data_IF_878774725992
#
_entry.id   IF_878774725992
#
_cell.length_a   1.000
_cell.length_b   1.000
_cell.length_c   1.000
_cell.angle_alpha   90.00
_cell.angle_beta   90.00
_cell.angle_gamma   90.00
#
_symmetry.space_group_name_H-M   'P 1'
#
loop_
_entity.id
_entity.type
_entity.pdbx_description
1 polymer ?
#
# COMPACT_ATOMS: atom_id res chain seq x y z
N UNK A 1 19.12 -16.72 13.78
CA UNK A 1 19.68 -16.43 14.84
C UNK A 1 20.99 -15.59 15.35
N UNK A 2 21.55 -14.62 16.07
CA UNK A 2 22.85 -14.53 16.56
C UNK A 2 22.54 -15.17 18.07
N UNK A 3 23.68 -16.00 18.50
CA UNK A 3 23.71 -16.32 20.05
C UNK A 3 23.78 -15.17 21.03
N UNK A 4 23.03 -15.14 22.00
CA UNK A 4 23.26 -13.97 23.10
C UNK A 4 22.00 -12.61 22.29
N UNK A 5 21.31 -12.80 21.72
CA UNK A 5 20.44 -11.75 21.08
C UNK A 5 18.85 -12.27 20.56
N UNK A 6 18.37 -11.60 21.27
CA UNK A 6 16.88 -11.65 20.83
C UNK A 6 16.33 -10.62 19.52
N UNK A 7 15.64 -11.54 18.21
CA UNK A 7 15.36 -11.03 17.52
C UNK A 7 14.23 -10.46 17.36
N UNK A 8 13.42 -9.09 16.88
CA UNK A 8 12.28 -8.76 17.24
C UNK A 8 11.48 -8.00 15.63
N UNK A 9 10.61 -9.17 15.49
CA UNK A 9 9.92 -9.12 13.72
C UNK A 9 8.77 -7.99 13.74
N UNK A 10 8.34 -7.49 13.25
CA UNK A 10 7.74 -7.10 12.74
C UNK A 10 6.76 -6.75 11.55
N UNK A 11 5.83 -7.24 10.89
CA UNK A 11 5.53 -7.45 9.37
C UNK A 11 4.09 -6.95 9.15
N UNK A 12 4.13 -6.77 7.46
CA UNK A 12 3.21 -6.91 7.59
C UNK A 12 2.24 -8.23 6.30
N UNK A 13 1.41 -8.54 6.16
CA UNK A 13 1.05 -10.28 5.88
C UNK A 13 0.76 -9.89 4.09
N UNK A 14 0.43 -8.62 3.48
CA UNK A 14 0.26 -8.72 2.37
C UNK A 14 0.38 -7.31 1.77
N UNK A 15 2.24 -7.12 0.59
CA UNK A 15 1.52 -6.12 0.72
C UNK A 15 2.04 -5.61 -1.12
N UNK A 16 3.11 -6.27 -1.73
CA UNK A 16 2.70 -6.74 -2.98
C UNK A 16 1.92 -7.29 -3.57
N UNK A 17 1.32 -8.66 -2.97
CA UNK A 17 -0.01 -8.77 -3.41
C UNK A 17 -1.19 -8.23 -3.53
N UNK A 18 -1.02 -7.53 -2.02
CA UNK A 18 -2.32 -6.31 -2.09
C UNK A 18 -2.35 -5.20 -3.33
N UNK A 19 -1.18 -4.97 -3.79
CA UNK A 19 -0.84 -4.32 -4.71
C UNK A 19 -1.32 -4.44 -6.21
N UNK A 20 -0.94 -5.83 -6.61
CA UNK A 20 -1.59 -6.90 -7.65
C UNK A 20 -3.03 -6.97 -7.55
N UNK A 21 -3.76 -7.16 -6.41
CA UNK A 21 -4.71 -7.59 -6.29
C UNK A 21 -5.41 -6.36 -6.52
N UNK A 22 -5.22 -5.15 -6.36
CA UNK A 22 -6.22 -3.90 -6.35
C UNK A 22 -5.99 -3.37 -7.99
N UNK A 23 -4.84 -3.49 -8.70
CA UNK A 23 -4.11 -3.27 -9.81
C UNK A 23 -5.01 -4.43 -10.87
N UNK A 24 -4.60 -5.43 -10.75
CA UNK A 24 -5.85 -6.20 -11.35
C UNK A 24 -7.47 -6.33 -11.27
N UNK A 25 -7.38 -6.21 -10.37
CA UNK A 25 -9.15 -5.97 -10.26
C UNK A 25 -10.02 -4.84 -11.05
N UNK A 26 -8.78 -3.78 -10.77
CA UNK A 26 -9.37 -2.36 -11.93
C UNK A 26 -9.71 -2.53 -13.44
N UNK A 27 -10.81 -1.99 -13.72
CA UNK A 27 -10.88 -2.11 -15.20
C UNK A 27 -9.91 -1.05 -16.44
N UNK A 28 -9.23 -0.26 -15.69
CA UNK A 28 -8.38 0.71 -16.35
C UNK A 28 -7.20 -0.64 -16.80
N UNK A 29 -6.72 -1.43 -15.87
CA UNK A 29 -5.24 -2.24 -15.81
C UNK A 29 -5.30 -2.50 -17.02
N UNK A 30 -6.07 -3.46 -17.58
CA UNK A 30 -6.27 -4.06 -18.79
C UNK A 30 -5.73 -2.87 -20.05
N UNK A 31 -6.61 -1.87 -20.32
CA UNK A 31 -6.46 -1.18 -21.21
C UNK A 31 -4.88 -0.26 -20.99
N UNK A 32 -4.49 -0.22 -19.51
CA UNK A 32 -3.19 0.58 -19.77
C UNK A 32 -1.93 -0.62 -20.30
N UNK A 33 -1.90 -2.00 -19.65
CA UNK A 33 -0.88 -2.63 -20.46
C UNK A 33 -1.40 -2.72 -21.47
N UNK A 34 -2.24 -2.99 -22.02
CA UNK A 34 -2.34 -3.01 -23.81
C UNK A 34 -1.89 -1.85 -24.56
N UNK A 35 -2.05 -0.75 -23.82
CA UNK A 35 -1.49 0.51 -24.94
C UNK A 35 0.45 0.52 -24.07
N UNK A 36 1.07 0.28 -23.52
CA UNK A 36 2.03 -0.16 -22.95
C UNK A 36 2.90 -1.57 -22.89
N UNK A 37 2.80 -1.97 -24.13
CA UNK A 37 3.19 -3.50 -24.40
C UNK A 37 4.69 -3.65 -23.97
N UNK A 38 5.11 -4.44 -22.63
CA UNK A 38 6.34 -4.94 -22.41
C UNK A 38 7.01 -3.86 -20.75
N UNK A 39 6.33 -2.99 -20.42
CA UNK A 39 6.18 -2.27 -19.37
C UNK A 39 5.69 -2.07 -18.31
N UNK A 40 6.58 -2.32 -17.50
CA UNK A 40 6.19 -2.81 -16.13
C UNK A 40 4.76 -1.87 -15.73
N UNK A 41 4.05 -1.69 -14.89
CA UNK A 41 2.88 -1.62 -14.51
C UNK A 41 3.05 -0.38 -13.52
N UNK A 42 3.77 -0.89 -12.45
CA UNK A 42 4.02 0.01 -11.33
C UNK A 42 5.20 1.15 -11.90
N UNK A 43 5.98 1.14 -12.63
CA UNK A 43 6.43 2.46 -13.32
C UNK A 43 5.17 3.01 -14.30
N UNK A 44 4.49 2.86 -14.96
CA UNK A 44 3.56 3.37 -15.60
C UNK A 44 2.06 3.88 -14.44
N UNK A 45 2.03 3.21 -13.52
CA UNK A 45 1.49 3.89 -12.48
C UNK A 45 1.98 5.26 -11.62
N UNK A 46 3.34 4.76 -11.09
CA UNK A 46 4.34 5.70 -10.39
C UNK A 46 4.01 7.04 -11.71
N UNK A 47 4.54 6.88 -12.69
CA UNK A 47 4.74 8.17 -14.07
C UNK A 47 3.25 8.96 -14.16
N UNK A 48 1.65 8.10 -13.63
CA UNK A 48 0.36 8.88 -14.00
C UNK A 48 0.54 9.69 -12.27
N UNK A 49 0.73 8.98 -11.30
CA UNK A 49 0.78 9.21 -9.75
C UNK A 49 1.57 10.82 -9.62
N UNK A 50 2.76 10.96 -10.69
CA UNK A 50 3.26 12.06 -10.67
C UNK A 50 3.05 13.13 -11.30
N UNK A 51 2.59 12.58 -12.99
CA UNK A 51 1.89 13.60 -13.16
C UNK A 51 0.49 14.09 -12.61
N UNK A 52 -0.49 13.29 -11.98
CA UNK A 52 -1.75 14.12 -11.24
C UNK A 52 -1.12 14.84 -10.05
N UNK A 53 -0.28 14.10 -9.65
CA UNK A 53 0.29 15.38 -7.99
C UNK A 53 1.11 16.51 -8.61
N UNK A 54 1.44 16.57 -9.31
CA UNK A 54 2.07 18.30 -10.41
C UNK A 54 1.01 19.08 -10.51
N UNK A 55 -0.45 18.63 -10.62
CA UNK A 55 -1.46 19.18 -11.21
C UNK A 55 -2.47 19.49 -9.73
N UNK A 56 -2.35 18.51 -8.94
CA UNK A 56 -3.85 18.26 -7.68
C UNK A 56 -2.63 17.99 -6.42
N UNK A 57 -2.05 17.93 -6.17
CA UNK A 57 -1.33 17.21 -4.84
C UNK A 57 -1.65 16.51 -4.12
N UNK A 58 -2.68 16.33 -3.58
CA UNK A 58 -3.84 15.76 -2.76
C UNK A 58 -4.66 14.93 -3.98
N UNK A 59 -4.72 14.88 -5.12
CA UNK A 59 -5.64 14.33 -5.79
C UNK A 59 -6.46 13.10 -4.78
N UNK A 60 -5.98 11.65 -4.38
CA UNK A 60 -6.09 10.56 -3.59
C UNK A 60 -6.72 11.44 -2.67
N UNK A 61 -6.94 12.07 -1.53
CA UNK A 61 -6.92 12.88 0.04
C UNK A 61 -8.42 12.21 0.53
N UNK A 62 -9.38 11.81 -0.47
CA UNK A 62 -10.85 10.95 -0.19
C UNK A 62 -10.93 9.81 -0.37
N UNK A 63 -9.72 9.12 -0.63
CA UNK A 63 -9.34 7.74 -0.91
C UNK A 63 -8.53 7.39 -0.12
N UNK A 64 -8.96 6.27 0.56
CA UNK A 64 -8.47 5.39 1.98
C UNK A 64 -8.61 3.81 1.71
N UNK A 65 -7.73 3.11 2.14
CA UNK A 65 -7.10 2.20 2.17
C UNK A 65 -7.20 1.74 3.30
N UNK A 66 -7.54 0.05 4.02
CA UNK A 66 -7.38 -0.29 5.09
C UNK A 66 -6.32 -1.47 4.68
N UNK A 67 -5.30 -2.09 4.56
CA UNK A 67 -4.90 -3.05 3.98
C UNK A 67 -4.66 -4.34 4.76
N UNK A 68 -5.71 -4.42 4.99
CA UNK A 68 -5.93 -5.88 6.24
C UNK A 68 -6.39 -7.21 5.18
N UNK A 69 -6.15 -7.25 4.08
CA UNK A 69 -6.68 -8.39 3.27
C UNK A 69 -6.57 -9.45 3.67
N UNK A 70 -5.20 -9.72 4.39
CA UNK A 70 -4.89 -10.77 4.77
C UNK A 70 -5.06 -11.22 6.47
N UNK A 71 -5.57 -10.20 6.83
CA UNK A 71 -5.44 -10.08 8.42
C UNK A 71 -4.31 -8.86 8.73
N UNK A 72 -3.72 -8.73 9.86
CA UNK A 72 -3.02 -8.09 10.24
C UNK A 72 -2.26 -8.84 11.54
N UNK A 73 -0.94 -9.11 11.06
CA UNK A 73 0.25 -9.54 11.81
C UNK A 73 0.71 -9.01 12.80
N UNK A 74 1.13 -7.74 12.38
CA UNK A 74 1.77 -6.90 13.42
C UNK A 74 1.03 -5.52 13.67
N UNK A 75 1.09 -5.07 14.59
CA UNK A 75 1.09 -5.32 15.80
C UNK A 75 -0.47 -6.27 16.46
N UNK A 76 -1.49 -6.13 15.30
CA UNK A 76 -3.01 -7.17 15.89
C UNK A 76 -2.65 -8.44 16.44
N UNK A 77 -1.83 -8.86 15.60
CA UNK A 77 -2.06 -10.15 16.08
C UNK A 77 -3.36 -11.19 15.46
N UNK A 78 -4.07 -10.46 14.81
CA UNK A 78 -5.51 -10.81 14.24
C UNK A 78 -5.85 -11.10 12.70
N UNK A 79 -5.44 -12.36 12.36
CA UNK A 79 -5.71 -13.10 11.30
C UNK A 79 -7.24 -12.54 10.47
N UNK A 80 -8.09 -12.64 11.68
CA UNK A 80 -9.73 -12.29 11.34
C UNK A 80 -10.11 -10.75 10.57
N UNK A 81 -9.03 -10.48 10.57
CA UNK A 81 -9.17 -8.37 10.36
C UNK A 81 -9.08 -8.92 8.53
N UNK A 82 -10.29 -7.40 8.41
CA UNK A 82 -10.63 -7.88 7.02
C UNK A 82 -10.00 -6.32 6.72
N UNK A 83 -9.87 -6.25 5.14
CA UNK A 83 -9.38 -4.90 4.34
C UNK A 83 -10.25 -3.95 4.43
N UNK A 84 -10.60 -3.08 3.73
CA UNK A 84 -11.61 -2.08 3.14
C UNK A 84 -10.78 -1.04 2.39
N UNK A 85 -12.05 -0.31 1.52
CA UNK A 85 -11.54 0.69 0.79
C UNK A 85 -12.93 2.15 1.05
N UNK A 86 -12.77 3.51 1.28
CA UNK A 86 -13.47 3.88 0.95
C UNK A 86 -12.94 5.09 0.69
N UNK A 87 -14.72 5.90 0.38
CA UNK A 87 -13.97 6.89 -0.80
C UNK A 87 -13.86 6.52 -2.38
N UNK A 88 -14.41 5.27 -3.01
CA UNK A 88 -14.48 5.13 -4.33
C UNK A 88 -15.35 6.15 -4.85
N UNK A 89 -15.61 6.30 -6.07
CA UNK A 89 -16.40 6.75 -6.91
C UNK A 89 -16.48 5.82 -8.10
N UNK A 90 -17.59 6.13 -9.28
CA UNK A 90 -17.77 5.61 -10.40
C UNK A 90 -16.63 5.43 -11.24
N UNK A 91 -15.93 6.49 -11.22
CA UNK A 91 -14.38 6.76 -12.30
C UNK A 91 -13.87 5.25 -12.50
N UNK A 92 -13.26 5.02 -14.19
CA UNK A 92 -13.04 3.69 -14.53
C UNK A 92 -11.58 4.17 -15.22
N UNK A 93 -11.33 5.57 -14.94
CA UNK A 93 -9.87 5.51 -15.98
C UNK A 93 -9.02 5.47 -15.20
N UNK A 94 -7.57 5.75 -16.09
CA UNK A 94 -6.52 5.25 -15.35
C UNK A 94 -6.28 6.16 -14.15
N UNK A 95 -6.61 7.72 -14.10
CA UNK A 95 -6.54 8.68 -12.84
C UNK A 95 -7.25 7.80 -12.05
N UNK A 96 -8.12 7.03 -11.71
CA UNK A 96 -8.95 6.59 -10.50
C UNK A 96 -8.30 5.16 -10.27
N UNK A 97 -7.30 4.61 -11.15
CA UNK A 97 -6.28 3.43 -11.05
C UNK A 97 -5.15 3.56 -9.94
N UNK A 98 -4.49 4.81 -10.91
CA UNK A 98 -3.65 5.69 -10.03
C UNK A 98 -3.67 5.98 -8.60
N UNK A 99 -4.87 6.56 -8.70
CA UNK A 99 -5.38 7.12 -7.24
C UNK A 99 -5.66 5.91 -6.33
N UNK A 100 -6.12 5.10 -6.65
CA UNK A 100 -6.16 3.79 -5.75
C UNK A 100 -4.72 2.90 -5.26
N UNK A 101 -4.20 2.65 -6.55
CA UNK A 101 -2.56 2.22 -6.19
C UNK A 101 -1.76 3.51 -5.20
N UNK A 102 -1.84 4.86 -5.26
CA UNK A 102 -1.23 5.68 -4.32
C UNK A 102 -1.88 5.45 -2.89
N UNK A 103 -3.11 5.30 -2.97
CA UNK A 103 -3.79 4.97 -1.72
C UNK A 103 -3.41 4.22 -0.58
N UNK A 104 -3.48 2.82 -2.02
CA UNK A 104 -2.57 1.81 -1.21
C UNK A 104 -1.38 1.65 -1.03
N UNK A 105 -0.39 2.71 -1.25
CA UNK A 105 0.86 2.53 -1.27
C UNK A 105 0.83 3.11 0.06
N UNK A 106 0.53 4.49 0.38
CA UNK A 106 0.37 4.98 1.58
C UNK A 106 0.01 4.27 2.96
N UNK A 107 -1.37 3.68 2.28
CA UNK A 107 -1.86 2.66 3.76
C UNK A 107 -0.63 1.55 4.02
N UNK A 108 0.17 1.24 3.18
CA UNK A 108 1.11 0.22 3.65
C UNK A 108 2.46 1.14 4.26
N UNK A 109 2.56 2.15 3.95
CA UNK A 109 3.16 2.99 4.30
C UNK A 109 3.39 3.17 5.94
N UNK A 110 1.72 3.54 6.04
CA UNK A 110 1.16 3.81 7.80
C UNK A 110 1.40 3.02 8.56
N UNK A 111 0.91 1.90 7.80
CA UNK A 111 1.18 0.32 8.35
C UNK A 111 2.27 -0.03 8.85
N UNK A 112 3.64 0.11 8.13
CA UNK A 112 4.66 0.05 8.98
C UNK A 112 5.21 1.35 9.84
N UNK A 113 4.60 2.47 9.60
CA UNK A 113 4.48 3.51 10.40
C UNK A 113 4.38 3.19 12.29
N UNK A 114 2.86 2.37 12.19
CA UNK A 114 2.36 1.66 13.32
C UNK A 114 2.80 0.77 14.10
N UNK A 115 3.51 -0.23 12.98
CA UNK A 115 4.39 -1.37 13.29
C UNK A 115 5.43 -0.62 14.20
N UNK A 116 6.49 0.56 13.79
CA UNK A 116 7.23 1.06 14.44
C UNK A 116 7.02 1.85 15.78
N UNK A 117 5.71 2.75 15.50
CA UNK A 117 5.50 3.49 16.71
C UNK A 117 5.37 2.65 18.01
N UNK A 118 4.45 1.14 17.27
CA UNK A 118 4.18 0.43 18.40
C UNK A 118 5.71 -0.57 19.21
N UNK A 119 6.22 -0.61 18.58
CA UNK A 119 7.56 -1.51 19.37
C UNK A 119 8.31 -0.34 19.84
N UNK A 120 8.38 1.42 19.43
CA UNK A 120 8.85 2.60 20.32
C UNK A 120 8.41 2.72 21.52
N UNK A 121 6.60 2.38 21.55
CA UNK A 121 5.74 2.37 22.96
C UNK A 121 6.46 1.40 24.05
N UNK A 122 6.89 0.20 23.26
CA UNK A 122 7.25 -1.21 24.46
C UNK A 122 9.02 -1.03 24.88
N UNK A 123 9.54 0.06 24.21
CA UNK A 123 10.73 0.24 24.79
C UNK A 123 11.80 0.19 23.47
N UNK A 124 11.88 -0.58 22.35
CA UNK A 124 12.50 -0.57 21.20
C UNK A 124 12.92 0.51 20.86
N UNK A 125 14.16 0.91 20.33
CA UNK A 125 14.88 2.07 19.48
C UNK A 125 15.47 2.02 18.06
N UNK A 126 14.15 2.19 17.32
CA UNK A 126 14.65 1.92 15.78
C UNK A 126 15.63 3.30 15.12
N UNK A 127 16.53 3.10 15.13
CA UNK A 127 17.36 4.37 14.42
C UNK A 127 17.84 4.00 12.82
N UNK A 128 17.49 3.59 12.54
CA UNK A 128 17.42 3.47 11.40
C UNK A 128 16.73 2.42 10.25
N UNK A 129 15.81 2.79 8.89
CA UNK A 129 15.22 2.06 8.17
C UNK A 129 15.72 1.72 6.53
N UNK A 130 15.97 0.47 6.80
CA UNK A 130 16.66 -0.10 5.37
C UNK A 130 15.80 -0.53 4.08
#
# INVERSE_FOLDING_TARGET
MVPGFWLNEGGQTATGSLLDHLIQGHPAAAALKAKHPGSNMFDLLNQEVARLAAHVPEFNRDLHVLPYFHGNRSPRANPHLRGGISGLTLEKGTESLASLYLSAVQALACGTRHIIETLEAHGYRIHDLV
#
